data_IF_299696678514
#
_entry.id   IF_299696678514
#
_cell.length_a   1.000
_cell.length_b   1.000
_cell.length_c   1.000
_cell.angle_alpha   90.00
_cell.angle_beta   90.00
_cell.angle_gamma   90.00
#
_symmetry.space_group_name_H-M   'P 1'
#
loop_
_entity.id
_entity.type
_entity.pdbx_description
1 polymer ?
#
# COMPACT_ATOMS: atom_id res chain seq x y z
N UNK A 1 -20.54 16.43 14.15
CA UNK A 1 -18.80 17.13 14.05
C UNK A 1 -19.30 17.96 12.42
N UNK A 2 -19.16 19.20 12.47
CA UNK A 2 -19.42 19.97 11.45
C UNK A 2 -17.60 19.54 10.60
N UNK A 3 -17.31 19.37 9.77
CA UNK A 3 -15.94 19.28 9.13
C UNK A 3 -15.67 20.28 8.42
N UNK A 4 -14.84 20.91 8.97
CA UNK A 4 -14.02 22.41 8.90
C UNK A 4 -13.13 22.27 7.57
N UNK A 5 -13.16 22.62 6.49
CA UNK A 5 -11.77 22.71 5.73
C UNK A 5 -11.13 23.89 5.07
N UNK A 6 -10.05 23.82 5.87
CA UNK A 6 -9.26 25.53 5.47
C UNK A 6 -8.91 25.54 3.66
N UNK A 7 -9.08 26.51 3.18
CA UNK A 7 -8.26 27.01 2.22
C UNK A 7 -7.92 28.24 1.98
N UNK A 8 -6.39 28.86 1.43
CA UNK A 8 -6.00 29.73 1.28
C UNK A 8 -6.25 30.50 -0.05
N UNK A 9 -7.15 29.83 -1.14
CA UNK A 9 -8.02 30.41 -2.31
C UNK A 9 -8.45 30.79 -1.73
N UNK A 10 -8.99 32.23 -2.45
CA UNK A 10 -10.18 33.30 -2.16
C UNK A 10 -11.30 32.57 -4.01
N UNK A 11 -10.27 32.28 -4.68
CA UNK A 11 -11.23 31.82 -6.36
C UNK A 11 -12.06 30.50 -6.06
N UNK A 12 -11.69 29.11 -5.27
CA UNK A 12 -11.45 28.34 -5.10
C UNK A 12 -13.18 28.22 -3.52
N UNK A 13 -12.92 29.32 -2.89
CA UNK A 13 -14.16 29.44 -2.01
C UNK A 13 -14.95 30.11 -2.59
N UNK A 14 -15.06 31.38 -3.26
CA UNK A 14 -16.04 31.75 -3.97
C UNK A 14 -16.82 30.60 -5.15
N UNK A 15 -15.97 29.88 -5.01
CA UNK A 15 -16.69 28.87 -6.23
C UNK A 15 -17.42 27.46 -5.59
N UNK A 16 -17.33 27.20 -4.59
CA UNK A 16 -17.56 26.12 -3.63
C UNK A 16 -18.82 26.46 -2.76
N UNK A 17 -18.70 28.33 -2.36
CA UNK A 17 -19.91 28.36 -1.43
C UNK A 17 -21.23 29.16 -2.21
N UNK A 18 -20.83 28.57 -3.67
CA UNK A 18 -22.35 28.99 -4.59
C UNK A 18 -22.71 27.21 -5.38
N UNK A 19 -23.65 27.43 -6.42
CA UNK A 19 -24.29 26.58 -6.64
C UNK A 19 -24.43 26.99 -8.21
N UNK A 20 -24.00 25.85 -8.94
CA UNK A 20 -23.68 25.53 -9.97
C UNK A 20 -22.56 25.82 -10.89
N UNK A 21 -22.45 25.74 -11.88
CA UNK A 21 -21.10 26.15 -12.81
C UNK A 21 -21.34 27.49 -13.02
N UNK A 22 -22.16 28.66 -13.07
CA UNK A 22 -21.85 29.98 -13.17
C UNK A 22 -21.15 30.64 -14.84
N UNK A 23 -20.03 31.01 -14.49
CA UNK A 23 -19.90 31.57 -15.88
C UNK A 23 -18.16 31.11 -16.07
N UNK A 24 -18.04 29.47 -15.46
CA UNK A 24 -17.17 28.93 -15.78
C UNK A 24 -17.22 28.03 -16.65
N UNK A 25 -16.32 28.22 -17.64
CA UNK A 25 -16.77 27.40 -18.97
C UNK A 25 -16.17 25.50 -18.68
N UNK A 26 -14.79 25.20 -17.82
CA UNK A 26 -15.15 23.84 -17.60
C UNK A 26 -14.95 23.77 -16.13
N UNK A 27 -15.99 23.26 -15.74
CA UNK A 27 -16.08 22.82 -14.31
C UNK A 27 -16.10 21.17 -14.37
N UNK A 28 -15.20 20.84 -13.34
CA UNK A 28 -14.81 19.06 -13.02
C UNK A 28 -16.25 18.84 -12.01
N UNK A 29 -17.16 17.64 -12.44
CA UNK A 29 -18.31 17.73 -11.61
C UNK A 29 -18.23 17.44 -9.83
N UNK A 30 -17.51 16.71 -9.95
CA UNK A 30 -16.96 16.39 -8.51
C UNK A 30 -17.07 18.02 -7.67
N UNK A 31 -16.69 19.14 -7.94
CA UNK A 31 -16.93 20.48 -7.68
C UNK A 31 -18.49 20.94 -7.15
N UNK A 32 -19.40 20.57 -8.03
CA UNK A 32 -20.75 20.37 -8.12
C UNK A 32 -21.31 20.06 -6.54
N UNK A 33 -20.45 18.26 -6.44
CA UNK A 33 -20.88 17.55 -5.64
C UNK A 33 -20.20 18.28 -3.88
N UNK A 34 -19.11 19.18 -4.24
CA UNK A 34 -18.75 19.42 -2.94
C UNK A 34 -19.55 20.91 -2.91
N UNK A 35 -20.18 21.82 -3.71
CA UNK A 35 -20.77 22.91 -3.54
C UNK A 35 -22.06 22.38 -2.54
N UNK A 36 -22.46 20.85 -3.16
CA UNK A 36 -24.03 20.79 -2.71
C UNK A 36 -23.40 20.82 -1.20
N UNK A 37 -22.64 19.71 -0.70
CA UNK A 37 -21.95 19.27 0.59
C UNK A 37 -22.17 20.35 1.37
N UNK A 38 -21.33 21.32 1.00
CA UNK A 38 -21.20 22.89 1.73
C UNK A 38 -22.65 23.93 1.79
N UNK A 39 -23.53 23.64 0.88
CA UNK A 39 -24.85 24.06 1.20
C UNK A 39 -25.64 23.33 2.01
N UNK A 40 -25.66 22.13 2.14
CA UNK A 40 -25.81 21.22 3.23
C UNK A 40 -25.56 21.30 4.95
N UNK A 41 -24.64 22.27 4.57
CA UNK A 41 -23.77 22.41 5.93
C UNK A 41 -22.51 21.07 6.38
N UNK A 42 -22.61 19.93 5.76
CA UNK A 42 -22.02 19.50 6.22
C UNK A 42 -20.32 19.72 5.80
N UNK A 43 -20.08 20.43 5.63
CA UNK A 43 -18.96 20.81 5.04
C UNK A 43 -19.02 22.57 5.47
N UNK A 44 -17.76 23.17 6.19
CA UNK A 44 -17.70 24.40 6.23
C UNK A 44 -16.40 24.74 5.76
N UNK A 45 -16.19 26.13 5.26
CA UNK A 45 -14.90 26.43 4.33
C UNK A 45 -14.33 27.60 5.24
N UNK A 46 -12.84 27.71 5.29
CA UNK A 46 -12.71 28.30 6.34
C UNK A 46 -11.10 28.98 5.54
N UNK A 47 -11.25 30.64 5.64
CA UNK A 47 -9.99 30.87 4.96
C UNK A 47 -8.66 30.93 6.15
N UNK A 48 -7.69 30.03 5.23
CA UNK A 48 -6.17 30.02 5.90
C UNK A 48 -5.25 31.38 5.19
N UNK A 49 -4.50 31.94 5.78
CA UNK A 49 -3.34 32.36 5.13
C UNK A 49 -1.89 31.47 4.15
N UNK A 50 -2.03 31.84 3.62
CA UNK A 50 -1.28 30.94 2.28
C UNK A 50 0.38 30.36 3.16
N UNK A 51 0.86 31.38 4.14
CA UNK A 51 2.09 31.34 4.85
C UNK A 51 1.56 30.83 6.24
N UNK A 52 0.59 30.08 6.28
CA UNK A 52 0.38 29.59 7.58
C UNK A 52 -0.30 27.65 6.54
N UNK A 53 -0.44 27.63 5.33
CA UNK A 53 -1.42 26.64 4.81
C UNK A 53 0.17 25.17 4.72
N UNK A 54 -0.41 24.22 5.52
CA UNK A 54 0.84 23.08 5.43
C UNK A 54 0.78 22.11 4.22
N UNK A 55 -0.92 22.09 4.05
CA UNK A 55 -0.57 21.69 2.59
C UNK A 55 -0.10 21.76 1.36
N UNK A 56 0.34 23.42 1.28
CA UNK A 56 1.27 23.47 -0.04
C UNK A 56 2.97 23.23 0.24
N UNK A 57 3.12 21.87 1.29
CA UNK A 57 4.13 21.01 1.13
C UNK A 57 4.35 19.80 0.42
N UNK A 58 4.28 19.85 -0.68
CA UNK A 58 4.63 18.87 -1.52
C UNK A 58 3.76 19.20 -3.08
N UNK A 59 2.84 20.25 -2.61
CA UNK A 59 2.22 20.90 -4.11
C UNK A 59 2.29 21.70 -4.25
N UNK A 60 3.37 22.70 -3.88
CA UNK A 60 3.87 23.95 -4.65
C UNK A 60 5.65 24.08 -4.62
N UNK A 61 6.47 24.20 -5.89
CA UNK A 61 7.61 25.07 -5.29
C UNK A 61 7.65 26.12 -4.25
N UNK A 62 8.57 25.73 -3.25
CA UNK A 62 8.47 26.72 -2.26
C UNK A 62 10.32 26.95 -2.01
N UNK A 63 10.14 28.23 -1.63
CA UNK A 63 11.62 28.69 -1.12
C UNK A 63 12.09 27.97 0.07
N UNK A 64 13.55 27.43 0.02
CA UNK A 64 14.01 26.53 1.19
C UNK A 64 13.80 26.70 2.42
N UNK A 65 13.90 28.05 2.98
CA UNK A 65 13.32 28.59 3.65
C UNK A 65 11.83 28.45 4.67
N UNK A 66 11.22 28.53 3.23
CA UNK A 66 9.73 28.66 4.01
C UNK A 66 9.13 26.72 3.76
N UNK A 67 10.12 26.18 3.03
CA UNK A 67 9.90 24.55 3.24
C UNK A 67 10.29 24.12 4.83
N UNK A 68 11.29 24.44 4.85
CA UNK A 68 11.50 23.92 6.46
C UNK A 68 11.08 24.06 7.39
N UNK A 69 10.61 25.80 7.39
CA UNK A 69 9.70 26.25 8.75
C UNK A 69 8.46 25.60 7.96
N UNK A 70 7.55 25.29 7.40
CA UNK A 70 6.59 24.32 7.15
C UNK A 70 6.82 22.97 7.44
N UNK A 71 8.00 22.16 7.34
CA UNK A 71 8.24 20.55 7.97
C UNK A 71 8.07 20.52 9.35
N UNK A 72 8.90 21.79 10.34
CA UNK A 72 8.51 22.62 11.84
C UNK A 72 7.18 22.23 11.96
N UNK A 73 6.41 22.81 11.06
CA UNK A 73 4.79 23.18 11.69
C UNK A 73 4.25 21.84 11.42
N UNK A 74 4.35 20.71 10.58
CA UNK A 74 4.01 18.88 10.42
C UNK A 74 4.38 18.43 11.20
N UNK A 75 5.72 18.24 12.13
CA UNK A 75 6.55 17.94 13.37
C UNK A 75 7.28 17.31 12.63
N UNK A 76 7.92 17.13 11.25
CA UNK A 76 9.11 16.35 10.67
C UNK A 76 10.11 16.37 11.89
N UNK A 77 11.06 15.61 12.01
CA UNK A 77 12.32 15.58 12.85
C UNK A 77 13.52 14.27 11.42
N UNK A 78 14.91 15.35 11.70
CA UNK A 78 15.68 14.59 11.09
C UNK A 78 15.98 13.15 12.11
N UNK A 79 15.83 12.26 11.29
CA UNK A 79 16.12 10.74 11.64
C UNK A 79 17.81 10.34 12.34
N UNK A 80 18.54 11.85 11.74
CA UNK A 80 19.84 11.22 12.52
C UNK A 80 20.35 11.75 13.66
N UNK A 81 19.25 12.76 13.90
CA UNK A 81 19.76 14.06 15.33
C UNK A 81 18.89 14.04 16.07
N UNK A 82 17.34 13.34 15.77
CA UNK A 82 16.63 13.40 16.49
C UNK A 82 15.35 15.08 16.73
N UNK A 83 16.42 16.02 16.25
CA UNK A 83 16.34 17.54 15.89
C UNK A 83 14.46 17.91 15.12
N UNK A 84 14.11 18.72 15.64
CA UNK A 84 12.97 19.35 15.15
C UNK A 84 13.31 20.00 13.66
N UNK A 85 13.02 19.56 12.68
CA UNK A 85 13.15 20.29 11.28
C UNK A 85 12.69 21.73 11.43
N UNK A 86 13.38 22.93 10.97
CA UNK A 86 13.30 24.02 10.48
C UNK A 86 12.63 25.26 12.05
N UNK A 87 13.07 24.91 12.78
CA UNK A 87 12.74 25.44 14.31
C UNK A 87 12.91 27.15 14.50
N UNK A 88 14.41 27.08 13.78
CA UNK A 88 15.34 28.79 13.51
C UNK A 88 14.40 29.59 12.49
N UNK A 89 14.22 28.89 11.32
CA UNK A 89 13.24 29.63 9.95
C UNK A 89 11.75 29.97 10.63
N UNK A 90 11.55 28.85 11.20
CA UNK A 90 9.91 29.20 11.97
C UNK A 90 9.64 30.45 12.90
N UNK A 91 10.93 30.44 13.17
CA UNK A 91 10.36 31.40 14.32
C UNK A 91 11.07 33.60 13.54
N UNK A 92 12.04 33.28 12.79
CA UNK A 92 12.29 34.14 11.79
C UNK A 92 11.44 34.59 10.94
N UNK A 93 10.45 33.52 10.06
CA UNK A 93 9.09 34.06 9.41
C UNK A 93 8.06 34.45 10.81
N UNK A 94 7.97 34.30 11.93
CA UNK A 94 7.17 34.67 12.67
C UNK A 94 7.68 36.14 12.84
N UNK A 95 8.68 36.40 13.50
CA UNK A 95 9.09 37.75 13.46
C UNK A 95 9.27 38.80 12.41
N UNK A 96 9.51 38.40 11.33
CA UNK A 96 9.33 38.91 10.19
C UNK A 96 7.97 39.66 9.73
N UNK A 97 7.16 38.74 9.93
CA UNK A 97 5.23 38.71 9.59
C UNK A 97 4.65 40.06 10.74
N UNK A 98 5.69 39.97 11.71
CA UNK A 98 5.25 40.34 12.91
C UNK A 98 5.78 41.63 12.85
N UNK A 99 7.27 41.87 12.48
CA UNK A 99 7.79 43.21 12.34
C UNK A 99 7.21 44.36 11.16
N UNK A 100 7.06 43.67 10.18
CA UNK A 100 6.25 44.18 8.81
C UNK A 100 5.13 44.87 9.17
N UNK A 101 4.44 44.20 9.30
CA UNK A 101 3.23 45.10 9.95
C UNK A 101 3.00 45.99 11.59
N UNK A 102 3.81 46.03 12.45
CA UNK A 102 4.21 46.72 13.42
C UNK A 102 4.67 48.16 13.19
N UNK A 103 5.85 48.09 12.02
CA UNK A 103 6.71 49.04 10.97
C UNK A 103 5.89 49.83 10.89
N UNK A 104 4.81 48.78 9.33
CA UNK A 104 3.88 50.10 8.97
C UNK A 104 2.53 50.45 9.60
N UNK A 105 2.52 49.97 10.51
CA UNK A 105 1.27 51.12 11.49
C UNK A 105 1.97 52.06 12.14
N UNK A 106 3.25 51.69 12.93
CA UNK A 106 4.34 52.53 13.14
C UNK A 106 4.55 53.86 12.25
N UNK A 107 5.22 53.61 10.73
CA UNK A 107 5.16 54.67 9.72
C UNK A 107 3.96 55.44 9.52
N UNK A 108 3.00 54.73 9.55
CA UNK A 108 1.71 55.61 9.33
C UNK A 108 1.08 56.09 10.56
N UNK A 109 1.62 55.89 11.62
CA UNK A 109 0.94 56.99 12.99
C UNK A 109 2.34 57.95 13.02
N UNK A 110 3.54 57.66 12.82
CA UNK A 110 4.67 58.91 12.48
C UNK A 110 3.81 60.07 11.59
N UNK A 111 4.44 59.61 10.40
CA UNK A 111 3.52 60.53 8.96
C UNK A 111 2.14 61.08 9.63
N UNK A 112 1.24 60.82 10.08
CA UNK A 112 0.06 61.33 10.90
C UNK A 112 0.73 62.16 12.08
N UNK A 113 1.58 62.18 12.96
CA UNK A 113 1.93 62.96 13.76
C UNK A 113 2.86 64.07 13.24
N UNK A 114 3.52 63.42 11.89
CA UNK A 114 4.34 64.65 11.52
C UNK A 114 3.51 65.65 10.19
N UNK A 115 2.42 65.24 10.18
CA UNK A 115 1.51 66.09 9.18
C UNK A 115 0.73 67.04 10.47
N UNK A 116 0.02 66.45 11.29
CA UNK A 116 -0.60 66.73 12.47
C UNK A 116 0.24 68.22 12.96
N UNK A 117 1.34 67.66 13.52
CA UNK A 117 2.28 68.95 14.08
C UNK A 117 2.87 70.15 12.88
N UNK A 118 2.54 69.97 11.75
CA UNK A 118 3.14 71.11 11.24
C UNK A 118 4.33 71.44 10.47
N UNK A 119 5.79 70.37 11.34
CA UNK A 119 7.04 70.64 11.01
C UNK A 119 7.84 70.83 9.51
N UNK A 120 8.03 71.60 8.97
CA UNK A 120 9.08 72.02 7.91
C UNK A 120 10.33 71.75 8.86
N UNK A 121 11.55 71.59 8.27
CA UNK A 121 12.65 71.70 9.38
C UNK A 121 13.22 73.15 9.16
N UNK A 122 13.30 73.26 10.83
CA UNK A 122 13.91 74.67 10.73
C UNK A 122 15.08 74.69 11.62
N UNK A 123 16.48 75.21 11.18
CA UNK A 123 17.86 74.55 11.44
C UNK A 123 18.10 75.16 13.06
N UNK A 124 18.39 74.34 13.30
CA UNK A 124 18.87 74.14 15.15
C UNK A 124 20.07 75.66 15.07
N UNK A 125 20.25 76.25 15.45
CA UNK A 125 21.43 77.56 15.65
C UNK A 125 21.63 77.12 17.37
N UNK A 126 22.88 76.79 17.37
CA UNK A 126 23.47 76.67 19.41
C UNK A 126 23.73 77.87 19.60
N UNK A 127 23.04 77.89 21.27
CA UNK A 127 23.51 79.08 21.84
C UNK A 127 23.89 78.72 23.12
N UNK A 128 25.61 78.44 23.70
CA UNK A 128 26.03 78.33 25.05
C UNK A 128 25.70 79.69 25.72
N UNK A 129 25.48 79.77 26.52
CA UNK A 129 25.45 80.59 27.69
C UNK A 129 26.18 80.15 29.05
N UNK A 130 27.15 80.56 29.72
CA UNK A 130 28.08 80.35 31.08
C UNK A 130 27.37 80.85 31.81
N UNK A 131 27.84 79.00 33.16
CA UNK A 131 27.10 79.44 34.47
C UNK A 131 27.86 80.36 35.35
N UNK A 132 26.42 81.13 35.97
CA UNK A 132 27.31 81.69 37.73
C UNK A 132 26.21 81.20 38.98
N UNK A 133 27.41 80.84 39.64
CA UNK A 133 26.73 80.64 41.14
C UNK A 133 25.89 81.71 41.73
N UNK A 134 24.61 81.16 42.36
CA UNK A 134 24.26 82.25 43.50
C UNK A 134 23.42 81.42 44.51
N UNK A 135 23.18 81.20 45.80
CA UNK A 135 22.27 81.17 46.68
C UNK A 135 22.51 79.74 47.05
N UNK A 136 22.83 79.55 48.04
CA UNK A 136 22.81 78.15 49.36
C UNK A 136 21.81 78.10 50.01
N UNK A 137 20.33 78.76 50.03
CA UNK A 137 19.01 78.25 50.79
C UNK A 137 18.20 77.81 49.83
N UNK A 138 17.57 77.96 48.21
CA UNK A 138 16.90 77.11 47.57
C UNK A 138 17.20 75.71 46.68
N UNK A 139 18.71 75.78 47.43
CA UNK A 139 19.03 74.35 46.68
C UNK A 139 18.19 72.84 47.98
N UNK A 140 18.48 73.30 49.15
CA UNK A 140 17.44 72.56 49.86
C UNK A 140 16.51 71.88 49.88
N UNK A 141 15.35 73.15 49.99
CA UNK A 141 13.94 72.82 49.51
C UNK A 141 13.75 71.89 47.80
N UNK A 142 14.36 72.08 47.09
CA UNK A 142 14.28 71.66 45.60
C UNK A 142 14.95 69.83 46.06
N UNK A 143 16.04 69.70 46.72
CA UNK A 143 16.57 68.08 47.27
C UNK A 143 15.50 67.56 47.55
N UNK A 144 15.08 67.81 48.84
CA UNK A 144 14.39 67.63 49.71
C UNK A 144 12.70 67.25 48.61
N UNK A 145 12.36 68.44 47.77
CA UNK A 145 11.09 67.71 46.97
C UNK A 145 11.63 66.89 45.52
N UNK A 146 12.57 66.74 45.10
CA UNK A 146 13.52 65.69 44.25
C UNK A 146 13.31 64.41 45.09
N UNK A 147 13.69 64.15 46.05
CA UNK A 147 13.60 63.16 47.24
C UNK A 147 12.37 62.99 47.40
N UNK A 148 11.13 63.51 47.93
CA UNK A 148 9.78 62.84 48.24
C UNK A 148 9.09 62.30 46.65
N UNK A 149 9.23 63.02 45.17
CA UNK A 149 8.75 62.72 44.20
C UNK A 149 9.61 61.40 43.52
N UNK A 150 10.82 61.12 43.73
CA UNK A 150 11.69 59.81 43.67
C UNK A 150 10.70 58.24 44.74
N UNK A 151 10.73 59.09 46.20
CA UNK A 151 10.06 58.03 47.21
C UNK A 151 8.25 57.52 46.68
N UNK A 152 7.85 58.54 46.08
CA UNK A 152 6.52 58.54 45.36
C UNK A 152 6.26 57.79 44.24
N UNK A 153 7.07 58.19 43.23
CA UNK A 153 7.53 57.10 42.61
C UNK A 153 8.26 55.35 43.12
N UNK A 154 8.76 55.57 43.63
CA UNK A 154 9.47 54.19 44.24
C UNK A 154 7.87 53.45 44.68
N UNK A 155 7.05 53.77 45.94
CA UNK A 155 6.30 53.80 46.08
C UNK A 155 4.66 53.07 44.99
N UNK A 156 5.05 53.95 43.92
CA UNK A 156 4.06 53.48 42.68
C UNK A 156 4.44 52.65 42.00
N UNK A 157 6.35 52.14 42.28
CA UNK A 157 6.53 50.63 40.98
C UNK A 157 5.94 49.70 41.94
N UNK A 158 6.40 49.91 43.95
CA UNK A 158 6.14 48.88 44.43
C UNK A 158 4.49 48.43 44.68
N UNK A 159 3.82 49.56 44.66
CA UNK A 159 2.35 49.31 44.30
C UNK A 159 1.95 48.60 42.88
N UNK A 160 2.58 49.07 41.82
CA UNK A 160 1.98 48.21 40.25
C UNK A 160 2.80 46.76 40.28
N UNK A 161 4.28 46.39 41.32
CA UNK A 161 4.53 45.32 41.25
C UNK A 161 3.77 44.11 41.72
N UNK A 162 3.20 44.60 43.02
CA UNK A 162 1.98 43.40 44.04
C UNK A 162 0.93 44.05 43.07
N UNK A 163 0.35 44.11 42.69
CA UNK A 163 -0.85 44.02 41.86
C UNK A 163 -0.81 43.55 40.40
N UNK A 164 0.69 43.51 40.08
CA UNK A 164 0.69 42.39 38.92
C UNK A 164 1.06 41.22 39.21
N UNK A 165 1.84 40.98 40.93
CA UNK A 165 2.07 39.88 41.22
C UNK A 165 0.44 39.35 41.74
N UNK A 166 -0.34 39.58 42.44
CA UNK A 166 -1.51 39.28 42.48
C UNK A 166 -2.10 38.68 41.43
N UNK A 167 -2.31 39.55 40.26
CA UNK A 167 -2.81 38.57 38.70
C UNK A 167 -1.92 37.56 38.02
N UNK A 168 -0.66 37.95 39.06
CA UNK A 168 0.15 36.64 38.29
C UNK A 168 -0.41 35.20 39.02
N UNK A 169 -0.43 35.80 40.52
CA UNK A 169 -1.36 34.58 41.42
C UNK A 169 -2.27 33.85 40.77
N UNK A 170 -3.05 35.30 40.69
CA UNK A 170 -4.91 34.70 40.04
C UNK A 170 -4.94 33.69 39.06
N UNK A 171 -3.78 34.34 37.95
CA UNK A 171 -3.58 33.54 36.54
C UNK A 171 -3.37 32.17 36.61
N UNK A 172 -2.06 32.15 37.41
CA UNK A 172 -1.36 30.96 37.54
C UNK A 172 -2.68 29.60 38.58
N UNK A 173 -3.32 30.48 39.00
CA UNK A 173 -4.31 29.21 40.05
C UNK A 173 -5.38 28.82 38.66
N UNK A 174 -5.69 29.67 38.19
CA UNK A 174 -6.68 29.57 37.05
C UNK A 174 -6.27 28.32 36.11
N UNK A 175 -4.46 28.54 35.51
CA UNK A 175 -3.97 27.95 34.98
C UNK A 175 -3.72 26.51 35.27
N UNK A 176 -3.64 25.87 36.78
CA UNK A 176 -3.46 25.11 37.86
C UNK A 176 -4.62 23.90 37.44
N UNK A 177 -5.64 24.99 37.40
CA UNK A 177 -6.85 24.68 37.52
C UNK A 177 -7.65 23.88 36.07
N UNK A 178 -7.09 24.71 35.33
CA UNK A 178 -6.94 24.35 33.60
C UNK A 178 -6.62 22.90 33.73
N UNK A 179 -5.49 22.90 34.12
CA UNK A 179 -4.62 21.44 33.80
C UNK A 179 -5.19 20.74 34.33
N UNK A 180 -5.85 20.52 35.48
CA UNK A 180 -6.21 19.74 36.11
C UNK A 180 -7.82 19.43 35.96
N UNK A 181 -8.42 20.20 34.74
CA UNK A 181 -9.57 19.42 34.02
C UNK A 181 -9.25 18.94 33.14
N UNK A 182 -8.16 19.78 32.58
CA UNK A 182 -7.59 19.33 30.70
C UNK A 182 -7.32 17.15 31.09
N UNK A 183 -6.56 17.46 32.28
CA UNK A 183 -5.80 15.61 32.61
C UNK A 183 -7.06 14.67 32.87
N UNK A 184 -8.22 15.33 33.56
CA UNK A 184 -9.11 14.71 33.95
C UNK A 184 -9.99 14.10 32.43
N UNK A 185 -10.34 14.91 31.58
CA UNK A 185 -10.96 14.98 29.88
C UNK A 185 -9.48 13.91 29.34
N UNK A 186 -7.87 13.79 29.48
CA UNK A 186 -7.29 13.56 28.63
C UNK A 186 -7.63 11.85 29.38
N UNK A 187 -7.36 11.62 30.52
CA UNK A 187 -7.98 10.25 31.10
C UNK A 187 -8.85 9.60 30.66
N UNK A 188 -10.31 10.34 30.49
CA UNK A 188 -11.44 9.83 30.07
C UNK A 188 -11.07 9.31 29.03
N UNK A 189 -10.73 10.04 27.84
CA UNK A 189 -10.45 9.58 26.87
C UNK A 189 -9.08 8.52 26.31
N UNK A 190 -8.25 8.50 27.28
CA UNK A 190 -7.31 6.91 27.28
C UNK A 190 -8.43 5.76 27.30
N UNK A 191 -8.94 6.10 29.00
CA UNK A 191 -9.87 4.72 28.72
C UNK A 191 -11.01 4.54 27.66
N UNK A 192 -11.40 5.23 27.35
CA UNK A 192 -12.14 5.08 25.63
C UNK A 192 -11.22 4.31 24.41
N UNK A 193 -10.15 5.23 24.65
CA UNK A 193 -9.32 4.40 23.70
C UNK A 193 -8.54 2.99 24.39
N UNK A 194 -8.36 2.80 25.12
CA UNK A 194 -8.32 1.18 25.65
C UNK A 194 -9.47 0.24 25.65
N UNK A 195 -10.33 0.84 26.02
CA UNK A 195 -11.32 0.01 25.59
C UNK A 195 -11.98 -0.45 24.01
N UNK A 196 -12.03 0.58 23.70
CA UNK A 196 -11.69 0.68 21.47
C UNK A 196 -10.88 -0.67 21.38
N UNK A 197 -9.67 -0.36 21.93
CA UNK A 197 -8.65 -1.68 21.21
C UNK A 197 -9.18 -2.92 22.34
N UNK A 198 -9.91 -2.58 23.17
CA UNK A 198 -9.75 -4.09 23.85
C UNK A 198 -11.36 -5.04 22.85
N UNK A 199 -12.07 -4.17 22.43
CA UNK A 199 -12.97 -4.58 21.07
C UNK A 199 -12.73 -4.86 20.16
N UNK A 200 -11.61 -3.92 19.37
CA UNK A 200 -10.62 -4.64 18.24
C UNK A 200 -9.88 -5.56 18.71
N UNK A 201 -9.59 -6.23 19.63
CA UNK A 201 -8.42 -7.29 19.63
C UNK A 201 -9.45 -8.28 19.85
N UNK A 202 -10.69 -8.28 20.61
CA UNK A 202 -11.72 -9.38 20.52
C UNK A 202 -12.15 -10.23 19.43
N UNK A 203 -12.94 -8.76 18.84
CA UNK A 203 -13.66 -8.79 17.28
C UNK A 203 -12.41 -9.49 16.11
N UNK A 204 -11.32 -8.77 16.45
CA UNK A 204 -10.03 -9.39 15.44
C UNK A 204 -10.06 -11.24 15.67
N UNK A 205 -9.91 -11.62 16.91
CA UNK A 205 -9.68 -13.35 17.56
C UNK A 205 -11.10 -13.92 17.58
N UNK A 206 -12.01 -13.28 16.92
CA UNK A 206 -13.04 -13.42 16.44
C UNK A 206 -13.21 -14.19 15.12
N UNK A 207 -12.27 -13.29 14.49
CA UNK A 207 -12.42 -13.02 12.94
C UNK A 207 -11.34 -14.58 12.37
N UNK A 208 -10.16 -13.99 13.33
CA UNK A 208 -9.31 -15.58 12.82
C UNK A 208 -9.74 -17.02 13.49
N UNK A 209 -10.72 -17.17 14.24
CA UNK A 209 -10.95 -18.32 14.81
C UNK A 209 -12.49 -18.87 14.07
N UNK A 210 -13.03 -17.74 13.12
CA UNK A 210 -13.83 -17.92 11.92
C UNK A 210 -13.25 -18.47 10.73
N UNK A 211 -12.16 -17.67 10.32
CA UNK A 211 -11.59 -18.18 9.10
C UNK A 211 -10.54 -19.75 9.35
N UNK A 212 -10.31 -19.94 10.70
CA UNK A 212 -9.47 -20.67 11.30
C UNK A 212 -10.67 -22.39 10.63
N UNK A 213 -11.75 -21.87 10.81
CA UNK A 213 -13.17 -22.69 10.72
C UNK A 213 -13.36 -23.51 9.34
N UNK A 214 -13.33 -22.01 8.73
CA UNK A 214 -14.13 -22.56 7.41
C UNK A 214 -12.74 -22.73 6.72
N UNK A 215 -11.92 -22.53 6.83
CA UNK A 215 -10.72 -23.23 5.70
C UNK A 215 -10.27 -24.70 6.59
N UNK A 216 -10.69 -25.17 7.87
CA UNK A 216 -10.92 -26.22 7.68
C UNK A 216 -12.14 -27.40 7.42
N UNK A 217 -12.50 -26.44 7.04
CA UNK A 217 -14.15 -27.03 6.22
C UNK A 217 -14.38 -26.94 4.79
N UNK A 218 -13.17 -26.49 4.50
CA UNK A 218 -12.63 -26.18 3.13
C UNK A 218 -12.16 -27.06 2.53
N UNK A 219 -10.99 -27.39 3.51
CA UNK A 219 -9.85 -28.41 2.91
C UNK A 219 -10.86 -29.74 2.95
N UNK A 220 -11.80 -30.21 4.27
CA UNK A 220 -12.53 -31.15 4.27
C UNK A 220 -13.16 -31.59 2.76
N UNK A 221 -13.89 -30.06 2.55
CA UNK A 221 -15.12 -30.32 1.11
C UNK A 221 -14.03 -30.72 -0.33
N UNK A 222 -12.51 -30.04 0.12
CA UNK A 222 -11.67 -30.28 -1.22
C UNK A 222 -11.12 -31.73 -1.17
N UNK A 223 -10.85 -32.57 -0.01
CA UNK A 223 -10.89 -33.84 0.12
C UNK A 223 -11.75 -35.00 -0.46
N UNK A 224 -13.17 -34.05 -0.41
CA UNK A 224 -14.13 -35.23 -0.66
C UNK A 224 -14.04 -34.86 -2.04
N UNK A 225 -14.46 -33.74 -2.76
CA UNK A 225 -14.03 -33.34 -4.17
C UNK A 225 -13.23 -34.18 -5.04
N UNK A 226 -11.97 -34.24 -4.55
CA UNK A 226 -11.04 -34.86 -4.92
C UNK A 226 -11.05 -36.56 -5.48
N UNK A 227 -11.77 -36.95 -3.90
CA UNK A 227 -12.09 -38.39 -3.94
C UNK A 227 -13.05 -38.68 -5.24
N UNK A 228 -14.28 -37.80 -4.97
CA UNK A 228 -15.00 -38.47 -6.62
C UNK A 228 -14.64 -37.96 -7.78
N UNK A 229 -13.71 -37.22 -8.02
CA UNK A 229 -12.82 -36.94 -9.01
C UNK A 229 -12.31 -37.99 -9.56
N UNK A 230 -11.34 -38.16 -8.91
CA UNK A 230 -10.57 -39.48 -8.83
C UNK A 230 -11.72 -40.82 -9.17
N UNK A 231 -12.85 -41.50 -8.72
CA UNK A 231 -13.36 -42.11 -8.75
C UNK A 231 -13.70 -42.18 -10.67
N UNK A 232 -14.53 -40.79 -10.90
CA UNK A 232 -14.87 -40.42 -11.87
C UNK A 232 -13.84 -40.91 -13.10
N UNK A 233 -12.45 -40.20 -12.84
CA UNK A 233 -11.34 -40.20 -13.73
C UNK A 233 -10.47 -41.64 -13.58
N UNK A 234 -11.01 -42.43 -12.48
CA UNK A 234 -9.85 -43.58 -12.81
C UNK A 234 -11.38 -44.95 -13.34
N UNK A 235 -12.38 -44.67 -13.20
CA UNK A 235 -13.57 -46.19 -12.86
C UNK A 235 -14.24 -45.78 -13.71
N UNK A 236 -14.83 -45.08 -14.11
CA UNK A 236 -15.81 -44.23 -14.94
C UNK A 236 -17.31 -43.95 -14.33
N UNK A 237 -16.64 -43.57 -12.72
CA UNK A 237 -17.92 -43.80 -12.20
C UNK A 237 -18.00 -44.31 -10.42
N UNK A 238 -16.99 -44.85 -10.22
CA UNK A 238 -17.21 -45.49 -8.80
C UNK A 238 -15.85 -45.52 -8.04
N UNK A 239 -15.79 -44.71 -6.42
CA UNK A 239 -15.08 -44.28 -5.96
C UNK A 239 -15.03 -46.01 -5.27
N UNK A 240 -13.12 -46.00 -5.19
CA UNK A 240 -13.20 -47.47 -4.39
C UNK A 240 -12.15 -47.36 -3.02
N UNK A 241 -11.91 -45.78 -2.65
CA UNK A 241 -11.36 -45.29 -1.47
C UNK A 241 -11.64 -44.14 -0.54
N UNK A 242 -11.39 -43.67 0.78
CA UNK A 242 -11.80 -42.86 1.15
C UNK A 242 -10.80 -41.37 1.18
N UNK A 243 -9.50 -41.76 1.12
CA UNK A 243 -8.64 -40.81 1.32
C UNK A 243 -7.37 -40.99 0.06
N UNK A 244 -7.39 -39.82 -0.79
CA UNK A 244 -6.21 -40.18 -1.84
C UNK A 244 -4.56 -39.76 -1.45
N UNK A 245 -3.91 -40.86 -1.59
CA UNK A 245 -2.39 -39.96 -1.34
C UNK A 245 -1.80 -38.79 -2.10
N UNK A 246 -0.83 -38.64 -1.66
CA UNK A 246 -0.01 -37.34 -2.68
C UNK A 246 0.21 -38.12 -3.79
N UNK A 247 0.81 -39.09 -4.16
CA UNK A 247 1.11 -39.78 -5.26
C UNK A 247 0.05 -40.18 -6.22
N UNK A 248 -1.38 -40.72 -5.33
CA UNK A 248 -1.90 -40.64 -6.63
C UNK A 248 -2.89 -39.41 -6.72
N UNK A 249 -2.83 -38.19 -5.91
CA UNK A 249 -3.20 -37.24 -6.73
C UNK A 249 -2.00 -36.66 -7.85
N UNK A 250 -1.16 -36.99 -7.79
CA UNK A 250 -0.51 -36.43 -9.17
C UNK A 250 -0.60 -37.19 -10.67
N UNK A 251 -0.62 -39.06 -10.26
CA UNK A 251 -1.56 -39.23 -11.09
C UNK A 251 -2.79 -39.26 -11.67
N UNK A 252 -3.46 -39.02 -11.14
CA UNK A 252 -4.63 -38.36 -11.18
C UNK A 252 -4.82 -37.01 -12.41
N UNK A 253 -3.73 -35.83 -11.50
CA UNK A 253 -3.78 -34.46 -12.71
C UNK A 253 -3.08 -35.17 -13.99
N UNK A 254 -2.14 -36.17 -13.86
CA UNK A 254 -1.58 -36.47 -15.20
C UNK A 254 -2.73 -36.99 -16.72
N UNK A 255 -3.44 -37.91 -15.34
CA UNK A 255 -4.17 -38.60 -16.24
C UNK A 255 -5.37 -37.76 -16.84
N UNK A 256 -5.93 -36.86 -15.83
CA UNK A 256 -6.59 -35.75 -16.93
C UNK A 256 -6.30 -34.96 -17.89
N UNK A 257 -5.00 -34.50 -17.71
CA UNK A 257 -4.50 -33.73 -19.24
C UNK A 257 -4.21 -34.62 -19.95
N UNK A 258 -3.96 -35.67 -19.85
CA UNK A 258 -4.10 -36.57 -21.14
C UNK A 258 -5.56 -36.73 -21.68
N UNK A 259 -6.48 -37.07 -20.81
CA UNK A 259 -7.83 -36.76 -21.69
C UNK A 259 -8.11 -35.90 -22.08
N UNK A 260 -7.93 -34.96 -21.58
CA UNK A 260 -8.16 -33.36 -22.10
C UNK A 260 -7.67 -33.35 -23.21
N UNK A 261 -6.36 -33.98 -23.60
CA UNK A 261 -5.40 -33.67 -24.74
C UNK A 261 -6.16 -34.60 -25.71
N UNK A 262 -6.56 -35.53 -25.45
CA UNK A 262 -7.60 -37.03 -26.13
C UNK A 262 -9.07 -36.01 -26.85
N UNK A 263 -9.40 -35.66 -25.61
CA UNK A 263 -10.71 -34.74 -25.96
C UNK A 263 -10.95 -33.58 -27.28
N UNK A 264 -9.98 -32.63 -27.03
CA UNK A 264 -9.54 -31.85 -27.80
C UNK A 264 -9.14 -31.77 -29.17
N UNK A 265 -8.18 -33.64 -29.27
CA UNK A 265 -7.91 -34.20 -30.53
C UNK A 265 -9.33 -34.53 -31.12
N UNK A 266 -9.73 -35.30 -30.25
CA UNK A 266 -10.85 -36.31 -31.30
C UNK A 266 -12.09 -34.75 -31.68
N UNK A 267 -12.20 -33.93 -30.84
CA UNK A 267 -12.83 -32.56 -31.81
C UNK A 267 -12.40 -31.68 -32.84
N UNK A 268 -10.79 -31.94 -32.89
CA UNK A 268 -10.30 -31.30 -34.50
C UNK A 268 -9.96 -32.35 -35.38
N UNK A 269 -10.39 -33.88 -35.40
CA UNK A 269 -10.65 -34.79 -36.05
C UNK A 269 -12.34 -34.29 -36.77
N UNK A 270 -12.51 -33.96 -37.84
CA UNK A 270 -13.67 -34.06 -38.48
C UNK A 270 -14.16 -35.21 -38.71
N UNK A 271 -15.20 -36.19 -37.94
CA UNK A 271 -16.36 -37.05 -38.09
C UNK A 271 -16.35 -36.88 -39.60
N UNK A 272 -15.28 -37.72 -40.13
CA UNK A 272 -15.56 -38.28 -41.58
C UNK A 272 -16.03 -39.80 -41.68
N UNK A 273 -17.37 -39.96 -41.82
CA UNK A 273 -17.97 -41.28 -42.14
C UNK A 273 -17.98 -41.78 -43.61
N UNK A 274 -17.16 -41.15 -44.60
CA UNK A 274 -16.52 -41.72 -45.77
C UNK A 274 -15.41 -42.57 -45.73
N UNK A 275 -15.42 -43.89 -46.70
CA UNK A 275 -14.07 -44.57 -46.61
C UNK A 275 -12.61 -43.98 -47.03
N UNK A 276 -11.42 -43.96 -46.95
CA UNK A 276 -10.50 -43.36 -47.00
C UNK A 276 -10.02 -43.37 -48.37
N UNK A 277 -9.44 -42.53 -49.08
CA UNK A 277 -8.78 -42.89 -50.38
C UNK A 277 -7.75 -42.76 -50.15
N UNK A 278 -7.15 -43.87 -50.92
CA UNK A 278 -5.81 -44.34 -50.93
C UNK A 278 -4.79 -44.13 -51.15
N UNK A 279 -3.98 -43.25 -49.94
CA UNK A 279 -2.75 -42.82 -50.28
C UNK A 279 -1.62 -43.50 -50.69
N UNK A 280 -0.35 -42.98 -51.22
CA UNK A 280 0.21 -43.70 -51.67
C UNK A 280 1.14 -44.53 -50.57
N UNK A 281 1.02 -45.72 -50.90
CA UNK A 281 1.39 -46.91 -50.32
C UNK A 281 2.47 -46.62 -49.42
N UNK A 282 3.84 -46.16 -49.04
CA UNK A 282 4.82 -45.99 -48.41
C UNK A 282 4.19 -44.80 -47.27
N UNK A 283 3.05 -44.38 -47.26
CA UNK A 283 2.62 -43.53 -45.90
C UNK A 283 1.65 -43.79 -45.23
N UNK A 284 1.16 -44.79 -45.61
CA UNK A 284 -0.12 -45.40 -44.75
C UNK A 284 0.42 -46.57 -44.06
N UNK A 285 1.53 -47.64 -44.32
CA UNK A 285 2.29 -48.04 -43.73
C UNK A 285 3.03 -47.08 -42.99
N UNK A 286 3.86 -46.15 -42.74
CA UNK A 286 4.23 -45.25 -42.19
C UNK A 286 3.27 -44.90 -40.67
N UNK A 287 2.36 -44.44 -41.08
CA UNK A 287 1.23 -43.99 -40.34
C UNK A 287 0.68 -45.15 -39.11
N UNK A 288 0.30 -46.36 -39.83
CA UNK A 288 0.18 -47.42 -39.28
C UNK A 288 0.98 -48.07 -38.40
N UNK A 289 2.32 -48.22 -38.45
CA UNK A 289 3.20 -48.84 -37.86
C UNK A 289 3.72 -47.56 -36.69
N UNK A 290 3.29 -46.13 -36.77
CA UNK A 290 3.07 -45.31 -35.54
C UNK A 290 2.08 -45.48 -34.58
N UNK A 291 0.88 -45.46 -35.55
CA UNK A 291 -0.28 -45.55 -33.77
C UNK A 291 0.14 -46.98 -33.56
N UNK A 292 0.40 -48.41 -34.09
CA UNK A 292 0.33 -49.61 -33.61
C UNK A 292 2.14 -49.10 -32.53
N UNK A 293 2.83 -48.91 -32.53
CA UNK A 293 3.92 -48.07 -31.48
C UNK A 293 2.85 -47.12 -30.24
N UNK A 294 2.00 -46.33 -30.67
CA UNK A 294 1.38 -45.45 -30.01
C UNK A 294 0.37 -46.19 -29.06
N UNK A 295 0.14 -47.63 -29.78
CA UNK A 295 -1.17 -48.63 -29.07
C UNK A 295 -0.40 -49.60 -28.14
N UNK A 296 0.86 -49.61 -28.48
CA UNK A 296 1.95 -51.11 -27.49
C UNK A 296 2.28 -50.23 -26.32
N UNK A 297 3.06 -49.00 -26.65
CA UNK A 297 3.41 -47.95 -25.55
C UNK A 297 2.15 -47.87 -24.46
N UNK A 298 1.02 -47.38 -25.31
CA UNK A 298 0.02 -47.48 -23.95
C UNK A 298 -0.48 -48.64 -23.34
N UNK A 299 -0.49 -49.52 -24.04
CA UNK A 299 -0.52 -51.29 -23.44
C UNK A 299 0.53 -51.14 -22.10
N UNK A 300 1.53 -51.18 -22.54
CA UNK A 300 2.83 -51.44 -21.72
C UNK A 300 2.62 -50.43 -20.39
N UNK A 301 1.87 -48.76 -20.41
CA UNK A 301 1.70 -47.79 -19.26
C UNK A 301 0.45 -48.57 -19.02
N UNK A 302 -0.60 -49.02 -19.34
CA UNK A 302 -1.50 -49.63 -18.61
C UNK A 302 -1.26 -50.56 -17.40
N UNK A 303 -0.48 -51.41 -18.23
CA UNK A 303 0.49 -52.79 -17.47
C UNK A 303 0.77 -52.04 -16.33
N UNK A 304 1.46 -50.84 -16.38
CA UNK A 304 2.93 -50.89 -15.06
C UNK A 304 2.03 -50.03 -14.12
N UNK A 305 0.88 -49.19 -14.49
CA UNK A 305 -0.07 -48.59 -13.73
C UNK A 305 -1.31 -49.86 -12.81
N UNK A 306 -1.51 -50.98 -13.66
CA UNK A 306 -2.14 -51.95 -12.95
C UNK A 306 -1.11 -52.75 -12.07
N UNK A 307 0.00 -52.85 -12.09
CA UNK A 307 0.83 -53.02 -10.91
C UNK A 307 1.31 -52.35 -10.33
N UNK A 308 0.84 -51.16 -10.12
CA UNK A 308 1.39 -50.42 -8.81
C UNK A 308 3.04 -49.58 -9.66
N UNK A 309 3.30 -49.59 -10.70
CA UNK A 309 4.28 -49.32 -11.21
C UNK A 309 4.89 -47.79 -11.69
N UNK A 310 4.50 -46.64 -10.85
CA UNK A 310 3.86 -45.61 -11.38
C UNK A 310 5.26 -44.88 -11.88
N UNK A 311 6.66 -44.95 -11.58
CA UNK A 311 7.62 -44.51 -12.03
C UNK A 311 8.12 -45.23 -13.16
N UNK A 312 7.58 -46.31 -13.63
CA UNK A 312 7.49 -46.83 -14.72
C UNK A 312 6.32 -46.26 -15.70
N UNK A 313 5.54 -46.60 -15.57
CA UNK A 313 4.41 -45.93 -16.21
C UNK A 313 4.43 -44.32 -16.43
N UNK A 314 5.07 -43.50 -15.85
CA UNK A 314 5.80 -42.29 -15.88
C UNK A 314 6.51 -41.64 -17.35
N UNK A 315 7.46 -42.91 -17.22
CA UNK A 315 8.71 -43.07 -18.13
C UNK A 315 8.29 -43.25 -19.76
N UNK A 316 6.92 -44.13 -19.20
CA UNK A 316 6.49 -44.76 -20.72
C UNK A 316 5.54 -43.52 -21.42
N UNK A 317 4.80 -42.46 -20.44
CA UNK A 317 4.16 -41.67 -21.04
C UNK A 317 5.22 -40.75 -21.59
N UNK A 318 6.32 -40.72 -21.22
CA UNK A 318 7.35 -39.55 -21.82
C UNK A 318 7.10 -39.87 -22.91
N UNK A 319 7.65 -41.12 -23.28
CA UNK A 319 7.74 -42.16 -24.43
C UNK A 319 6.89 -41.78 -25.70
N UNK A 320 5.29 -41.83 -24.83
CA UNK A 320 3.94 -41.85 -25.82
C UNK A 320 4.05 -40.27 -26.52
N UNK A 321 4.10 -39.25 -25.47
CA UNK A 321 4.08 -37.38 -25.60
C UNK A 321 5.21 -37.77 -26.71
N UNK A 322 6.48 -37.70 -26.96
CA UNK A 322 7.20 -37.69 -27.93
C UNK A 322 6.97 -38.30 -29.33
N UNK A 323 6.12 -39.71 -29.41
CA UNK A 323 5.26 -40.05 -30.19
C UNK A 323 4.06 -39.11 -30.68
N UNK A 324 3.22 -38.78 -29.71
CA UNK A 324 2.27 -37.93 -30.35
C UNK A 324 2.47 -36.22 -31.02
N UNK A 325 3.92 -35.99 -30.58
CA UNK A 325 4.48 -34.85 -30.86
C UNK A 325 4.87 -35.14 -32.50
N UNK A 326 5.46 -36.01 -32.81
CA UNK A 326 6.01 -36.51 -33.76
C UNK A 326 4.41 -36.59 -35.02
N UNK A 327 3.78 -37.08 -34.43
CA UNK A 327 2.48 -36.91 -35.15
C UNK A 327 1.56 -36.13 -35.53
N UNK A 328 1.89 -35.17 -34.55
CA UNK A 328 0.97 -33.56 -34.85
C UNK A 328 2.06 -32.78 -35.52
N UNK A 329 3.12 -33.27 -35.62
CA UNK A 329 4.13 -32.13 -36.73
C UNK A 329 4.29 -32.84 -38.23
N UNK A 330 3.42 -33.73 -38.42
CA UNK A 330 3.68 -34.88 -39.74
C UNK A 330 5.30 -35.58 -40.02
N UNK A 331 5.97 -35.50 -38.63
CA UNK A 331 7.50 -35.49 -39.10
C UNK A 331 7.57 -37.48 -39.51
N UNK A 332 6.40 -38.39 -38.95
CA UNK A 332 6.68 -39.64 -39.14
C UNK A 332 7.32 -40.55 -37.72
N UNK A 333 7.54 -41.70 -38.69
CA UNK A 333 8.70 -42.68 -38.11
C UNK A 333 10.01 -42.24 -38.46
N UNK A 334 10.41 -40.98 -37.42
CA UNK A 334 11.95 -40.38 -37.21
C UNK A 334 13.11 -41.75 -36.76
N UNK A 335 14.07 -41.69 -37.22
CA UNK A 335 14.74 -42.51 -36.09
C UNK A 335 15.24 -42.11 -34.39
N UNK A 336 15.20 -40.52 -34.87
CA UNK A 336 15.41 -39.94 -33.55
C UNK A 336 14.47 -40.61 -32.43
N UNK A 337 12.99 -40.45 -33.15
CA UNK A 337 12.47 -41.04 -32.19
C UNK A 337 12.14 -42.15 -31.98
N UNK A 338 12.87 -42.97 -32.54
CA UNK A 338 12.55 -44.74 -32.17
C UNK A 338 13.67 -44.62 -31.02
N UNK A 339 15.04 -43.88 -31.24
CA UNK A 339 16.11 -43.81 -30.37
C UNK A 339 15.40 -43.02 -28.69
N UNK A 340 14.57 -42.28 -29.04
CA UNK A 340 14.16 -41.80 -27.91
C UNK A 340 13.11 -42.84 -27.18
N UNK A 341 12.52 -43.81 -27.88
CA UNK A 341 11.74 -44.79 -27.48
C UNK A 341 12.39 -45.65 -26.98
N UNK A 342 13.33 -46.50 -27.38
CA UNK A 342 14.38 -47.21 -27.34
C UNK A 342 15.26 -46.82 -25.35
N UNK A 343 15.52 -45.73 -25.53
CA UNK A 343 16.31 -45.12 -24.57
C UNK A 343 15.06 -45.27 -23.49
N UNK A 344 13.92 -44.88 -23.44
CA UNK A 344 13.02 -45.17 -22.55
C UNK A 344 12.95 -46.49 -22.07
N UNK A 345 12.88 -47.41 -22.80
CA UNK A 345 12.58 -48.98 -22.68
C UNK A 345 14.31 -49.03 -21.93
N UNK A 346 15.27 -48.66 -22.19
CA UNK A 346 16.30 -48.83 -21.62
C UNK A 346 16.12 -48.07 -19.84
N UNK A 347 15.91 -47.17 -19.69
CA UNK A 347 15.79 -46.31 -18.54
C UNK A 347 14.73 -47.59 -17.50
N UNK A 348 13.79 -47.61 -18.03
CA UNK A 348 12.63 -48.80 -17.12
C UNK A 348 13.67 -50.19 -17.14
N UNK A 349 14.19 -50.99 -18.30
CA UNK A 349 14.48 -51.98 -18.20
C UNK A 349 15.70 -51.82 -16.62
N UNK A 350 16.89 -50.96 -16.86
CA UNK A 350 17.81 -50.56 -15.95
C UNK A 350 17.14 -50.29 -14.23
N UNK A 351 15.94 -50.01 -14.27
CA UNK A 351 14.92 -49.62 -12.99
C UNK A 351 14.38 -51.21 -12.66
N UNK A 352 13.61 -51.95 -13.46
CA UNK A 352 13.09 -53.11 -13.00
C UNK A 352 14.45 -54.64 -12.71
N UNK A 353 15.27 -54.66 -13.63
CA UNK A 353 16.39 -55.06 -12.88
C UNK A 353 16.67 -54.65 -11.65
N UNK A 354 17.01 -53.25 -11.20
CA UNK A 354 17.59 -53.04 -9.70
C UNK A 354 16.46 -53.30 -8.87
N UNK A 355 15.41 -52.89 -8.81
CA UNK A 355 14.34 -54.05 -8.08
C UNK A 355 14.13 -55.35 -7.83
N UNK A 356 14.67 -55.97 -8.66
CA UNK A 356 14.63 -57.56 -8.35
C UNK A 356 13.43 -57.89 -9.59
N UNK A 357 12.88 -57.71 -10.35
CA UNK A 357 12.06 -57.93 -11.19
C UNK A 357 12.08 -58.41 -12.57
N UNK A 358 12.62 -59.94 -12.29
CA UNK A 358 13.44 -60.22 -13.16
C UNK A 358 12.63 -60.61 -14.65
N UNK A 359 10.95 -60.90 -14.55
CA UNK A 359 9.89 -61.22 -15.26
C UNK A 359 9.93 -59.79 -16.27
N UNK A 360 9.75 -58.39 -15.45
CA UNK A 360 9.89 -57.34 -16.17
C UNK A 360 10.61 -56.97 -16.83
N UNK A 361 12.10 -57.28 -16.40
CA UNK A 361 13.67 -57.02 -16.81
C UNK A 361 13.65 -57.50 -18.40
N UNK A 362 12.73 -58.38 -18.17
CA UNK A 362 12.72 -59.64 -19.54
C UNK A 362 12.02 -58.97 -20.23
N UNK A 363 10.78 -58.25 -20.28
CA UNK A 363 10.18 -57.71 -21.00
C UNK A 363 10.66 -56.78 -21.83
N UNK A 364 11.06 -55.74 -20.94
CA UNK A 364 11.54 -54.77 -21.19
C UNK A 364 12.95 -54.51 -21.79
N UNK A 365 13.60 -55.69 -21.87
CA UNK A 365 14.98 -56.03 -22.53
C UNK A 365 14.12 -56.64 -23.80
N UNK A 366 12.99 -57.17 -24.02
CA UNK A 366 12.79 -57.60 -25.30
C UNK A 366 12.42 -56.75 -26.45
N UNK A 367 11.34 -55.68 -25.71
CA UNK A 367 11.49 -53.96 -26.39
C UNK A 367 12.84 -53.39 -26.56
N UNK A 368 13.75 -53.05 -26.27
CA UNK A 368 15.07 -52.50 -26.53
C UNK A 368 15.96 -53.47 -27.48
N UNK A 369 16.10 -55.03 -27.63
CA UNK A 369 16.83 -55.93 -28.61
C UNK A 369 15.56 -55.92 -29.77
N UNK A 370 14.83 -55.99 -29.72
CA UNK A 370 13.39 -55.88 -31.45
C UNK A 370 12.95 -55.08 -31.06
N UNK A 371 13.00 -53.68 -31.60
CA UNK A 371 11.94 -52.75 -31.51
C UNK A 371 10.59 -52.57 -32.78
N UNK A 372 11.18 -53.42 -33.81
CA UNK A 372 9.97 -53.86 -34.22
C UNK A 372 8.97 -54.99 -34.07
N UNK A 373 8.88 -55.16 -33.08
CA UNK A 373 7.81 -56.12 -32.07
C UNK A 373 6.94 -54.67 -32.16
N UNK A 374 7.10 -53.69 -31.73
CA UNK A 374 6.62 -52.31 -31.03
C UNK A 374 5.74 -51.51 -32.35
N UNK A 375 6.70 -51.72 -33.25
CA UNK A 375 5.58 -51.20 -34.64
C UNK A 375 4.80 -52.31 -35.11
N UNK A 376 4.90 -53.61 -35.11
CA UNK A 376 3.64 -54.68 -35.41
C UNK A 376 2.63 -54.14 -34.50
#
# INVERSE_FOLDING_TARGET
>A
LLQVHFTDSSSARQLVSRQGAGKVRHLAGKILWVQSKVREGDVLLSQISTSFNISDVGTNPLSKKRLVAMMGEIGMMHVESGETVGEMERDELRTYGSNSKSLSKIAKTVLKLTAMMGLEPMQVAAQEETCNETNQKDSSFWIWTSLMVLACAWMAVCFIAFWFWKKLDKRLYWNEVQLAEDDSMLGRHRDQLSTLQDQLTNLRGKFERHVERYDGEFEVLEDYGDSIRFGLVEIGGFVRHQKLTTQQRESLQVLEKANMAIFDQNKKTPENTDPPRKSTVDGEEAMSQLENLLNNLRAQQNESLANELYEDARELQRAIDSVLEAKETGAGLTADLLFQVRNCFQRVFRKARNRGEEWLSQVYKFYVDDMQQLLK
#
